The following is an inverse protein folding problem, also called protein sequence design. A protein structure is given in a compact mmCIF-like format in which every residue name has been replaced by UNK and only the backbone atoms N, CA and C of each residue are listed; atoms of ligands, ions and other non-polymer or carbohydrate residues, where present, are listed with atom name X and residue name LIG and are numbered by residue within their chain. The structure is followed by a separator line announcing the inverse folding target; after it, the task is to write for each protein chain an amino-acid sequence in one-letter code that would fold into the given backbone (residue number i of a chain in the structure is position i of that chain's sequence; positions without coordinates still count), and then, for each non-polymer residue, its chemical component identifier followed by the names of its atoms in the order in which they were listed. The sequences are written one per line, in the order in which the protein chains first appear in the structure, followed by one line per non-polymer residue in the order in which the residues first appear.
data_IF_489448073701
#
_entry.id   IF_489448073701
#
_cell.length_a   1.000
_cell.length_b   1.000
_cell.length_c   1.000
_cell.angle_alpha   90.00
_cell.angle_beta   90.00
_cell.angle_gamma   90.00
#
_symmetry.space_group_name_H-M   'P 1'
#
loop_
_entity.id
_entity.type
_entity.pdbx_description
1 polymer ?
#
# COMPACT_ATOMS: atom_id res chain seq x y z
N UNK A 1 -15.93 11.14 -48.07
CA UNK A 1 -15.69 10.72 -46.99
C UNK A 1 -16.16 10.03 -46.33
N UNK A 2 -16.28 8.70 -45.94
CA UNK A 2 -17.47 8.09 -45.11
C UNK A 2 -16.30 8.17 -43.96
N UNK A 3 -16.59 8.50 -42.29
CA UNK A 3 -16.26 8.43 -40.90
C UNK A 3 -15.87 6.84 -40.94
N UNK A 4 -14.66 6.57 -40.24
CA UNK A 4 -14.23 5.37 -39.88
C UNK A 4 -14.44 5.18 -38.45
N UNK A 5 -15.60 4.10 -38.17
CA UNK A 5 -15.63 3.36 -37.03
C UNK A 5 -14.73 3.13 -36.15
N UNK A 6 -14.67 3.48 -35.06
CA UNK A 6 -13.62 3.39 -34.09
C UNK A 6 -14.06 1.38 -34.24
N UNK A 7 -12.59 1.02 -33.51
CA UNK A 7 -12.69 -0.52 -33.19
C UNK A 7 -13.60 -1.10 -32.34
N UNK A 8 -14.42 -1.48 -31.96
CA UNK A 8 -15.52 -2.34 -30.95
C UNK A 8 -14.25 -2.81 -30.23
N UNK A 9 -14.64 -2.53 -29.36
CA UNK A 9 -14.83 -2.96 -27.51
C UNK A 9 -14.90 -4.67 -27.41
N UNK A 10 -13.74 -5.35 -27.09
CA UNK A 10 -14.16 -6.54 -27.05
C UNK A 10 -15.40 -6.65 -26.03
N UNK A 11 -17.05 -7.27 -26.49
CA UNK A 11 -17.87 -7.43 -26.22
C UNK A 11 -18.17 -8.81 -25.44
N UNK A 12 -17.80 -8.79 -24.16
CA UNK A 12 -18.48 -9.71 -23.06
C UNK A 12 -18.11 -9.60 -21.84
N UNK A 13 -18.26 -9.15 -20.63
CA UNK A 13 -18.76 -9.28 -19.04
C UNK A 13 -18.00 -10.58 -18.99
N UNK A 14 -16.84 -10.53 -18.99
CA UNK A 14 -16.17 -11.89 -18.55
C UNK A 14 -16.45 -11.41 -16.68
N UNK A 15 -17.24 -12.74 -16.35
CA UNK A 15 -17.74 -12.65 -14.75
C UNK A 15 -17.01 -12.41 -14.18
N UNK A 16 -16.19 -11.20 -13.39
CA UNK A 16 -15.26 -10.80 -13.22
C UNK A 16 -15.39 -11.51 -11.14
N UNK A 17 -14.20 -12.42 -11.10
CA UNK A 17 -14.35 -12.77 -9.78
C UNK A 17 -14.35 -12.30 -8.81
N UNK A 18 -14.79 -12.46 -7.57
CA UNK A 18 -15.44 -11.28 -6.51
C UNK A 18 -13.45 -11.96 -6.45
N UNK A 19 -12.80 -10.69 -5.44
CA UNK A 19 -11.16 -10.38 -4.39
C UNK A 19 -11.54 -11.89 -3.49
N UNK A 20 -12.62 -12.54 -2.98
CA UNK A 20 -12.93 -13.26 -2.41
C UNK A 20 -12.61 -14.77 -2.81
N UNK A 21 -13.33 -15.30 -3.68
CA UNK A 21 -13.05 -16.32 -4.96
C UNK A 21 -11.70 -16.05 -5.16
N UNK A 22 -11.05 -15.24 -5.46
CA UNK A 22 -9.93 -15.76 -5.79
C UNK A 22 -8.59 -16.11 -5.25
N UNK A 23 -8.85 -15.65 -3.78
CA UNK A 23 -8.24 -16.15 -2.78
C UNK A 23 -8.19 -17.26 -2.25
N UNK A 24 -9.54 -17.96 -2.36
CA UNK A 24 -9.50 -19.74 -1.87
C UNK A 24 -9.73 -20.46 -3.20
N UNK A 25 -9.50 -19.89 -4.32
CA UNK A 25 -9.56 -20.63 -5.53
C UNK A 25 -7.92 -21.66 -5.66
N UNK A 26 -8.17 -23.10 -6.34
CA UNK A 26 -6.98 -24.39 -6.38
C UNK A 26 -6.07 -23.25 -7.57
N UNK A 27 -5.17 -23.77 -7.23
CA UNK A 27 -4.11 -23.02 -8.10
C UNK A 27 -4.25 -23.35 -9.82
N UNK A 28 -4.09 -24.53 -10.05
CA UNK A 28 -4.64 -25.20 -11.25
C UNK A 28 -5.63 -23.98 -11.72
N UNK A 29 -6.65 -24.27 -10.94
CA UNK A 29 -7.71 -23.00 -11.54
C UNK A 29 -7.21 -21.60 -11.43
N UNK A 30 -6.36 -21.04 -10.45
CA UNK A 30 -6.00 -19.78 -11.01
C UNK A 30 -5.12 -19.41 -12.05
N UNK A 31 -4.27 -20.19 -12.20
CA UNK A 31 -3.54 -20.35 -13.24
C UNK A 31 -4.40 -20.68 -14.88
N UNK A 32 -5.05 -21.30 -14.91
CA UNK A 32 -6.48 -21.19 -16.10
C UNK A 32 -6.91 -19.87 -16.22
N UNK A 33 -7.43 -19.24 -15.33
CA UNK A 33 -7.93 -18.00 -14.50
C UNK A 33 -7.08 -17.04 -15.56
N UNK A 34 -6.12 -16.97 -14.87
CA UNK A 34 -4.88 -15.62 -15.24
C UNK A 34 -4.26 -16.19 -16.99
N UNK A 35 -4.25 -17.00 -17.14
CA UNK A 35 -3.86 -17.73 -18.82
C UNK A 35 -4.94 -17.08 -19.58
N UNK A 36 -6.22 -16.90 -19.51
CA UNK A 36 -7.35 -16.62 -20.13
C UNK A 36 -7.66 -15.42 -20.24
N UNK A 37 -7.22 -14.90 -19.01
CA UNK A 37 -7.56 -13.29 -18.87
C UNK A 37 -7.04 -12.42 -18.94
N UNK A 38 -5.29 -12.61 -18.81
CA UNK A 38 -4.23 -11.47 -18.47
C UNK A 38 -3.97 -11.93 -19.71
N UNK A 39 -3.22 -11.30 -20.43
CA UNK A 39 -1.96 -10.66 -22.04
C UNK A 39 -0.80 -11.39 -21.26
N UNK A 40 -0.34 -12.26 -21.40
CA UNK A 40 0.84 -13.04 -21.48
C UNK A 40 2.24 -11.73 -21.13
N UNK A 41 2.04 -10.45 -22.22
CA UNK A 41 2.74 -9.67 -22.15
C UNK A 41 3.17 -8.58 -21.21
N UNK A 42 2.05 -8.74 -20.55
CA UNK A 42 1.77 -7.97 -19.14
C UNK A 42 2.01 -8.77 -17.38
N UNK A 43 2.69 -9.60 -18.10
CA UNK A 43 2.69 -10.95 -16.67
C UNK A 43 4.65 -11.15 -16.48
N UNK A 44 5.16 -10.51 -15.64
CA UNK A 44 6.26 -10.90 -15.16
C UNK A 44 6.72 -12.17 -14.68
N UNK A 45 6.62 -12.55 -16.35
CA UNK A 45 7.17 -14.28 -16.12
C UNK A 45 8.37 -14.49 -15.81
N UNK A 46 9.42 -13.45 -16.24
CA UNK A 46 10.88 -14.37 -15.44
C UNK A 46 11.16 -14.37 -14.50
N UNK A 47 10.55 -13.09 -13.56
CA UNK A 47 10.31 -13.02 -11.82
C UNK A 47 9.28 -13.88 -11.47
N UNK A 48 8.53 -14.48 -11.76
CA UNK A 48 7.71 -15.33 -11.54
C UNK A 48 7.80 -16.55 -11.63
N UNK A 49 8.58 -17.16 -13.07
CA UNK A 49 9.07 -18.39 -12.81
C UNK A 49 10.49 -18.89 -12.17
N UNK A 50 10.75 -17.64 -11.77
CA UNK A 50 12.09 -18.07 -10.77
C UNK A 50 11.82 -18.04 -9.25
N UNK A 51 10.63 -18.09 -8.55
CA UNK A 51 10.02 -18.28 -7.88
C UNK A 51 10.19 -19.75 -6.85
N UNK A 52 10.22 -19.65 -5.81
CA UNK A 52 9.79 -20.75 -5.13
C UNK A 52 8.33 -21.14 -5.18
N UNK A 53 8.07 -22.42 -5.34
CA UNK A 53 6.34 -23.05 -5.70
C UNK A 53 5.83 -22.14 -4.99
N UNK A 54 5.88 -22.04 -3.37
CA UNK A 54 4.72 -21.96 -2.55
C UNK A 54 4.44 -19.47 -3.00
N UNK A 55 5.86 -19.53 -2.78
CA UNK A 55 6.20 -17.97 -3.34
C UNK A 55 5.31 -17.38 -5.14
N UNK A 56 5.62 -18.54 -5.66
CA UNK A 56 4.75 -18.59 -6.61
C UNK A 56 3.44 -18.35 -6.77
N UNK A 57 2.71 -19.12 -6.09
CA UNK A 57 1.34 -19.17 -6.23
C UNK A 57 0.84 -18.02 -5.64
N UNK A 58 1.73 -17.92 -4.42
CA UNK A 58 1.39 -16.28 -3.71
C UNK A 58 1.04 -14.98 -4.83
N UNK A 59 2.45 -14.68 -5.49
CA UNK A 59 2.66 -14.03 -6.49
C UNK A 59 1.19 -14.46 -7.43
N UNK A 60 1.08 -14.99 -8.27
CA UNK A 60 -0.36 -15.27 -9.28
C UNK A 60 -1.20 -14.63 -8.27
N UNK A 61 -1.75 -15.45 -7.13
CA UNK A 61 -2.61 -14.45 -6.43
C UNK A 61 -2.85 -13.14 -6.38
N UNK A 62 -1.80 -12.59 -6.17
CA UNK A 62 -1.83 -10.99 -6.21
C UNK A 62 -1.83 -10.67 -7.60
N UNK A 63 -0.82 -11.18 -8.26
CA UNK A 63 -1.71 -10.51 -9.78
C UNK A 63 -3.16 -10.46 -9.79
N UNK A 64 -3.72 -11.74 -9.79
CA UNK A 64 -5.36 -11.87 -10.16
C UNK A 64 -5.84 -10.71 -9.36
N UNK A 65 -5.73 -11.09 -8.01
CA UNK A 65 -6.29 -9.38 -6.89
C UNK A 65 -6.28 -8.43 -7.99
N UNK A 66 -4.81 -8.08 -8.10
CA UNK A 66 -4.77 -6.77 -8.72
C UNK A 66 -5.81 -6.43 -9.65
N UNK A 67 -5.97 -7.25 -11.09
CA UNK A 67 -6.11 -7.66 -12.08
C UNK A 67 -7.84 -7.04 -12.14
N UNK A 68 -7.97 -8.10 -11.11
CA UNK A 68 -9.84 -8.27 -11.17
C UNK A 68 -10.23 -7.34 -10.47
N UNK A 69 -9.53 -6.41 -9.45
CA UNK A 69 -10.00 -5.84 -8.40
C UNK A 69 -10.38 -4.14 -8.97
N UNK A 70 -9.75 -3.84 -9.51
CA UNK A 70 -9.38 -2.31 -10.26
C UNK A 70 -9.93 -2.63 -11.48
N UNK A 71 -10.83 -1.30 -12.34
CA UNK A 71 -11.08 -1.14 -13.36
C UNK A 71 -9.94 -1.22 -14.87
N UNK A 72 -8.96 -0.80 -13.90
CA UNK A 72 -7.63 -0.10 -15.06
C UNK A 72 -6.67 -1.45 -15.35
N UNK A 73 -7.27 -3.11 -14.66
CA UNK A 73 -6.66 -4.17 -15.47
C UNK A 73 -5.28 -4.68 -14.41
N UNK A 74 -4.52 -3.82 -13.78
CA UNK A 74 -3.54 -3.49 -13.21
C UNK A 74 -2.67 -4.68 -12.53
N UNK A 75 -1.45 -5.15 -13.59
CA UNK A 75 -0.84 -6.17 -13.46
C UNK A 75 0.43 -6.06 -12.42
N UNK A 76 1.04 -6.17 -11.17
CA UNK A 76 1.98 -5.78 -10.38
C UNK A 76 3.43 -5.88 -10.89
N UNK A 77 4.14 -5.06 -10.97
CA UNK A 77 5.78 -4.76 -11.59
C UNK A 77 6.46 -5.79 -10.80
N UNK A 78 7.84 -6.76 -10.98
CA UNK A 78 8.47 -7.15 -9.73
C UNK A 78 8.65 -6.84 -8.84
N UNK A 79 8.97 -5.44 -8.63
CA UNK A 79 9.12 -5.01 -6.83
C UNK A 79 8.30 -5.06 -6.39
N UNK A 80 7.14 -5.17 -6.74
CA UNK A 80 5.99 -4.31 -5.78
C UNK A 80 5.41 -6.61 -5.74
N UNK A 81 5.64 -7.03 -6.09
CA UNK A 81 5.73 -8.62 -6.14
C UNK A 81 6.20 -8.81 -4.76
N UNK A 82 7.93 -8.72 -5.02
CA UNK A 82 8.71 -8.90 -3.71
C UNK A 82 8.71 -8.59 -2.47
N UNK A 83 7.96 -7.08 -2.42
CA UNK A 83 7.58 -6.35 -1.37
C UNK A 83 6.34 -7.32 -0.81
N UNK A 84 5.70 -6.87 -1.09
CA UNK A 84 4.03 -8.09 -0.85
C UNK A 84 4.56 -9.73 -0.34
N UNK A 85 5.35 -10.57 -0.80
CA UNK A 85 5.92 -11.66 -0.61
C UNK A 85 7.23 -12.14 0.44
N UNK A 86 7.90 -10.59 0.58
CA UNK A 86 8.84 -10.43 1.88
C UNK A 86 7.59 -10.18 2.64
N UNK A 87 6.46 -9.39 2.81
CA UNK A 87 5.56 -9.21 3.76
C UNK A 87 4.70 -10.34 4.28
N UNK A 88 4.57 -11.37 3.13
CA UNK A 88 3.68 -12.35 3.53
C UNK A 88 4.74 -13.41 4.54
N UNK A 89 6.05 -13.37 4.02
CA UNK A 89 7.56 -14.48 4.82
C UNK A 89 7.41 -13.42 6.16
N UNK A 90 6.82 -12.35 6.88
CA UNK A 90 7.09 -11.53 7.85
C UNK A 90 8.15 -11.09 7.67
N UNK A 91 9.03 -11.00 6.17
CA UNK A 91 10.26 -10.33 7.06
C UNK A 91 9.71 -8.82 6.43
N UNK A 92 10.48 -8.05 7.07
CA UNK A 92 11.16 -6.36 6.76
C UNK A 92 11.34 -6.11 5.44
N UNK A 93 10.94 -5.14 4.54
CA UNK A 93 11.55 -4.53 3.43
C UNK A 93 11.74 -2.66 3.53
N UNK A 94 12.57 -2.71 3.08
CA UNK A 94 12.86 -1.08 2.63
C UNK A 94 12.71 -1.15 0.85
N UNK A 95 11.76 -0.33 0.52
CA UNK A 95 11.62 0.00 -0.81
C UNK A 95 11.91 1.28 -1.39
N UNK A 96 13.57 1.21 -1.91
CA UNK A 96 13.78 2.73 -2.30
C UNK A 96 13.24 2.53 -4.03
N UNK A 97 12.36 3.72 -4.38
CA UNK A 97 12.10 3.91 -6.03
C UNK A 97 12.19 5.36 -5.75
N UNK A 98 11.66 6.11 -7.27
CA UNK A 98 11.63 7.35 -7.59
C UNK A 98 9.96 7.55 -7.28
N UNK A 99 9.84 8.59 -7.00
CA UNK A 99 8.03 9.27 -7.58
C UNK A 99 7.48 8.22 -9.02
N UNK A 100 6.43 8.46 -8.98
CA UNK A 100 5.50 7.82 -9.70
C UNK A 100 5.98 6.00 -10.37
N UNK A 101 7.07 5.31 -9.26
CA UNK A 101 7.16 3.93 -10.30
C UNK A 101 6.16 3.19 -9.37
N UNK A 102 5.24 3.84 -8.60
CA UNK A 102 3.84 2.56 -8.30
C UNK A 102 3.74 1.65 -7.48
N UNK A 103 4.95 2.69 -5.91
CA UNK A 103 4.84 2.06 -4.76
C UNK A 103 3.59 2.35 -4.04
N UNK A 104 2.31 3.08 -4.09
CA UNK A 104 1.34 2.39 -3.70
C UNK A 104 0.95 1.31 -3.70
N UNK A 105 0.93 0.43 -4.81
CA UNK A 105 0.82 -0.49 -5.26
C UNK A 105 1.03 -1.52 -4.19
N UNK A 106 2.66 -1.60 -3.73
CA UNK A 106 3.04 -2.00 -2.42
C UNK A 106 2.01 -2.25 -1.48
N UNK A 107 1.18 -1.30 -0.72
CA UNK A 107 0.71 -1.28 0.19
C UNK A 107 -1.05 -1.60 -0.25
N UNK A 108 -1.44 -2.00 -1.01
CA UNK A 108 -2.81 -2.25 -1.93
C UNK A 108 -2.61 -3.59 -1.70
N UNK A 109 -1.74 -4.29 -2.17
CA UNK A 109 -1.41 -5.69 -2.80
C UNK A 109 -1.61 -6.64 -1.18
N UNK A 110 -0.97 -5.78 -0.10
CA UNK A 110 -1.16 -7.14 0.96
C UNK A 110 -2.64 -6.56 1.75
N UNK A 111 -3.24 -5.17 1.42
CA UNK A 111 -4.89 -5.19 1.92
C UNK A 111 -5.48 -6.04 1.05
N UNK A 112 -5.51 -6.55 -0.15
CA UNK A 112 -6.26 -7.52 -0.81
C UNK A 112 -6.04 -8.83 -0.70
N UNK A 113 -4.97 -8.90 -0.20
CA UNK A 113 -4.45 -10.63 -0.29
C UNK A 113 -4.83 -11.04 1.69
N UNK A 114 -4.74 -9.91 2.58
CA UNK A 114 -5.17 -10.58 3.80
C UNK A 114 -6.30 -9.28 4.34
N UNK A 115 -7.81 -8.87 3.73
CA UNK A 115 -8.67 -8.46 4.14
C UNK A 115 -9.16 -8.85 5.49
N UNK A 116 -8.83 -9.37 6.62
CA UNK A 116 -9.09 -9.71 8.17
C UNK A 116 -8.18 -9.23 8.86
N UNK A 117 -6.90 -8.60 8.46
CA UNK A 117 -5.47 -7.69 9.04
C UNK A 117 -6.04 -6.27 8.41
N UNK A 118 -4.93 -5.79 9.74
CA UNK A 118 -5.38 -4.09 9.86
C UNK A 118 -4.09 -3.81 9.05
N UNK A 119 -3.54 -2.92 8.26
CA UNK A 119 -2.05 -2.42 8.16
C UNK A 119 -2.32 -0.64 8.41
N UNK A 120 -1.03 -0.17 9.02
CA UNK A 120 -1.22 1.24 9.30
C UNK A 120 -0.35 1.66 8.62
N UNK A 121 -0.10 2.83 7.57
CA UNK A 121 0.64 3.81 6.75
C UNK A 121 1.32 5.31 8.15
N UNK A 122 2.33 5.46 7.92
CA UNK A 122 2.81 6.43 8.54
C UNK A 122 3.14 7.68 7.54
N UNK A 123 2.20 8.34 7.50
CA UNK A 123 2.34 9.34 6.11
C UNK A 123 2.55 11.29 6.90
N UNK A 124 3.76 11.84 6.48
CA UNK A 124 3.84 12.84 7.32
C UNK A 124 2.42 14.27 6.78
N UNK A 125 2.46 14.10 5.66
CA UNK A 125 1.32 15.25 5.00
C UNK A 125 -0.05 14.58 4.67
N UNK A 126 -0.92 15.91 5.30
CA UNK A 126 -2.58 15.69 5.43
C UNK A 126 -3.03 15.40 4.22
N UNK A 127 -2.32 16.49 3.20
CA UNK A 127 -2.83 16.24 1.72
C UNK A 127 -2.74 15.12 0.93
N UNK A 128 -1.36 14.21 1.39
CA UNK A 128 -1.19 12.90 0.88
C UNK A 128 -1.61 11.88 1.55
N UNK A 129 -2.18 11.86 2.88
CA UNK A 129 -2.98 11.12 3.15
C UNK A 129 -4.56 10.89 2.28
N UNK A 130 -4.95 12.02 1.89
CA UNK A 130 -6.09 12.20 1.32
C UNK A 130 -6.10 11.39 0.41
N UNK A 131 -4.93 11.46 -0.56
CA UNK A 131 -5.02 11.30 -1.35
C UNK A 131 -4.23 9.57 -1.95
N UNK A 132 -4.09 9.32 -1.02
CA UNK A 132 -3.57 7.64 -0.30
C UNK A 132 -4.99 6.76 -0.02
N UNK A 133 -5.53 7.59 0.62
CA UNK A 133 -7.43 7.21 1.23
C UNK A 133 -7.59 7.01 -0.04
N UNK A 134 -7.95 7.80 -0.80
CA UNK A 134 -8.73 8.16 -1.97
C UNK A 134 -8.05 7.08 -3.16
N UNK A 135 -6.85 6.95 -3.26
CA UNK A 135 -6.58 5.39 -4.05
C UNK A 135 -6.98 4.18 -3.72
N UNK A 136 -6.51 3.96 -2.11
CA UNK A 136 -7.04 2.52 -1.22
C UNK A 136 -8.49 2.26 -1.40
N UNK A 137 -9.06 3.76 -1.61
CA UNK A 137 -10.95 3.35 -1.49
C UNK A 137 -11.22 3.06 -2.85
N UNK A 138 -10.36 3.30 -4.12
CA UNK A 138 -10.73 3.03 -5.47
C UNK A 138 -10.79 1.46 -5.74
N UNK A 139 -9.83 0.61 -4.59
CA UNK A 139 -9.28 -0.88 -4.74
C UNK A 139 -10.68 -1.35 -3.32
N UNK A 140 -11.36 -0.19 -3.39
CA UNK A 140 -12.68 -0.92 -1.93
C UNK A 140 -11.72 -1.43 -0.85
N UNK A 141 -11.21 -0.86 -0.46
CA UNK A 141 -9.97 -1.14 1.21
C UNK A 141 -10.86 -0.04 1.72
N UNK A 142 -11.10 -0.02 2.75
CA UNK A 142 -11.86 0.50 3.96
C UNK A 142 -10.52 1.21 4.57
N UNK A 143 -10.37 2.63 4.53
CA UNK A 143 -9.73 3.56 4.89
C UNK A 143 -10.07 4.12 6.06
N UNK A 144 -9.25 5.14 6.58
CA UNK A 144 -9.21 5.92 7.51
C UNK A 144 -7.85 6.90 7.66
N UNK A 145 -8.03 7.78 7.42
CA UNK A 145 -7.07 9.18 8.11
C UNK A 145 -6.92 9.46 9.67
N UNK A 146 -5.72 9.65 10.02
CA UNK A 146 -5.69 9.85 11.49
C UNK A 146 -4.74 10.73 11.79
N UNK A 147 -5.64 12.31 12.05
CA UNK A 147 -4.63 13.33 12.13
C UNK A 147 -4.82 14.09 12.96
N UNK A 148 -4.62 15.35 12.88
CA UNK A 148 -4.56 16.59 13.95
C UNK A 148 -6.18 16.97 13.81
N UNK A 149 -6.82 16.69 12.30
CA UNK A 149 -8.26 16.93 12.52
C UNK A 149 -9.48 15.98 12.53
N UNK A 150 -8.80 14.88 12.91
CA UNK A 150 -9.47 13.79 13.70
C UNK A 150 -10.60 14.12 14.37
N UNK A 151 -11.99 14.21 14.27
CA UNK A 151 -13.06 14.36 15.43
C UNK A 151 -13.26 13.42 16.53
N UNK A 152 -13.74 13.89 17.57
CA UNK A 152 -13.70 13.44 18.54
C UNK A 152 -15.04 12.32 18.98
N UNK A 153 -15.33 12.10 17.70
CA UNK A 153 -16.03 11.17 17.11
C UNK A 153 -16.21 9.52 18.16
N UNK A 154 -17.15 9.67 19.13
CA UNK A 154 -17.00 7.79 19.93
C UNK A 154 -17.46 6.98 19.12
N UNK A 155 -18.14 6.96 17.83
CA UNK A 155 -18.28 5.58 16.83
C UNK A 155 -17.48 5.86 16.03
N UNK A 156 -16.66 6.90 15.47
CA UNK A 156 -15.37 6.75 14.85
C UNK A 156 -14.19 5.96 15.18
N UNK A 157 -14.06 6.46 16.76
CA UNK A 157 -12.82 5.33 17.29
C UNK A 157 -13.32 4.05 17.54
N UNK A 158 -14.31 3.95 18.18
CA UNK A 158 -14.97 2.88 18.72
C UNK A 158 -14.89 1.61 16.97
N UNK A 159 -14.75 2.36 15.71
CA UNK A 159 -15.19 1.62 14.80
C UNK A 159 -13.63 0.70 14.09
N UNK A 160 -12.27 2.45 14.46
CA UNK A 160 -11.08 1.87 14.45
C UNK A 160 -10.53 1.03 15.52
N UNK A 161 -10.79 0.71 16.94
CA UNK A 161 -10.87 -0.38 17.85
C UNK A 161 -11.34 -1.62 17.56
N UNK A 162 -12.70 -1.70 16.78
CA UNK A 162 -13.01 -2.55 16.67
C UNK A 162 -12.59 -3.41 15.05
N UNK A 163 -11.84 -2.79 14.35
CA UNK A 163 -11.38 -3.32 12.71
C UNK A 163 -11.79 -2.68 11.62
N UNK A 164 -13.17 -2.21 12.06
CA UNK A 164 -13.95 -2.14 10.90
C UNK A 164 -13.42 -1.22 9.51
N UNK A 165 -12.04 -1.08 9.83
CA UNK A 165 -11.44 -0.67 9.16
C UNK A 165 -9.90 -1.35 8.49
N UNK A 166 -9.76 -1.53 7.40
CA UNK A 166 -8.37 -2.35 6.69
C UNK A 166 -7.26 -1.93 6.59
N UNK A 167 -7.35 0.11 6.53
CA UNK A 167 -6.03 0.65 6.60
C UNK A 167 -6.11 1.58 7.35
N UNK A 168 -5.25 2.04 7.91
CA UNK A 168 -4.99 3.20 8.56
C UNK A 168 -4.18 4.23 8.21
N UNK A 169 -4.27 5.36 7.52
CA UNK A 169 -2.79 6.16 7.73
C UNK A 169 -2.68 7.42 8.45
N UNK A 170 -1.88 7.54 9.18
CA UNK A 170 -1.95 8.37 10.19
C UNK A 170 -0.38 8.86 10.13
N UNK A 171 -0.64 10.35 11.20
CA UNK A 171 0.79 10.99 10.96
C UNK A 171 1.23 10.54 12.09
N UNK A 172 2.57 10.93 12.34
CA UNK A 172 3.70 10.81 12.93
C UNK A 172 3.25 10.92 14.55
N UNK A 173 2.54 11.96 14.28
CA UNK A 173 2.44 12.30 16.08
C UNK A 173 1.36 11.91 16.76
N UNK A 174 0.09 11.34 15.96
CA UNK A 174 -0.67 10.34 16.57
C UNK A 174 -0.25 9.22 16.87
N UNK A 175 1.05 8.80 17.01
CA UNK A 175 1.76 7.24 17.77
C UNK A 175 2.33 7.70 19.07
N UNK A 176 2.50 8.88 19.51
CA UNK A 176 3.08 8.77 20.80
C UNK A 176 2.71 10.26 21.55
N UNK A 177 2.82 10.17 22.72
CA UNK A 177 2.88 11.69 23.61
C UNK A 177 3.48 12.84 22.83
N UNK A 178 2.81 13.81 22.65
CA UNK A 178 3.62 15.54 22.56
C UNK A 178 3.12 15.60 23.00
N UNK A 179 4.16 16.66 23.85
CA UNK A 179 4.38 17.88 24.77
C UNK A 179 3.20 17.68 26.06
N UNK A 180 3.08 16.17 26.25
CA UNK A 180 2.59 15.47 27.19
C UNK A 180 1.09 15.30 27.54
N UNK A 181 0.74 15.62 25.72
CA UNK A 181 -0.61 14.89 25.48
C UNK A 181 -0.72 13.58 24.79
N UNK A 182 -1.50 12.54 25.02
CA UNK A 182 -1.52 11.08 24.45
C UNK A 182 -2.43 11.01 23.13
N UNK A 183 -2.05 11.10 22.35
CA UNK A 183 -3.40 11.16 21.02
C UNK A 183 -4.25 9.78 21.37
N UNK A 184 -5.24 10.00 21.03
CA UNK A 184 -6.28 8.67 21.49
C UNK A 184 -5.84 7.38 20.36
N UNK A 185 -5.19 7.31 19.45
CA UNK A 185 -4.78 6.39 18.93
C UNK A 185 -3.46 5.63 19.39
N UNK A 186 -2.66 6.99 19.98
CA UNK A 186 -1.43 6.33 20.76
C UNK A 186 -1.78 5.43 21.83
N UNK A 187 -3.43 5.63 22.32
CA UNK A 187 -3.81 5.12 23.52
C UNK A 187 -4.29 3.70 23.05
N UNK A 188 -4.79 3.70 22.04
CA UNK A 188 -5.63 2.51 21.22
C UNK A 188 -4.22 1.42 21.20
N UNK A 189 -2.86 1.78 20.63
CA UNK A 189 -1.56 0.92 20.47
C UNK A 189 -1.56 0.36 22.06
N UNK A 190 -1.67 0.94 22.77
CA UNK A 190 -1.05 0.59 24.57
C UNK A 190 -2.03 -0.99 24.90
N UNK A 191 -3.32 -1.37 23.40
CA UNK A 191 -4.26 -1.95 23.89
C UNK A 191 -4.09 -3.33 23.00
N UNK A 192 -3.67 -4.45 23.97
CA UNK A 192 -3.28 -6.02 23.09
C UNK A 192 -4.33 -6.26 22.54
N UNK A 193 -5.02 -6.24 22.17
CA UNK A 193 -6.47 -6.42 21.26
C UNK A 193 -6.37 -5.69 19.94
N UNK A 194 -5.99 -4.93 20.10
CA UNK A 194 -6.42 -3.48 19.02
C UNK A 194 -4.92 -3.95 18.57
N UNK A 195 -3.75 -3.96 19.04
CA UNK A 195 -2.19 -4.19 18.55
C UNK A 195 -2.73 -5.87 17.47
N UNK A 196 -3.47 -6.69 18.27
CA UNK A 196 -3.60 -7.94 17.67
C UNK A 196 -3.90 -8.42 16.02
N UNK A 197 -4.90 -6.91 16.12
CA UNK A 197 -5.56 -6.46 14.32
C UNK A 197 -4.87 -6.03 13.62
N UNK A 198 -3.56 -5.20 14.28
CA UNK A 198 -2.31 -4.94 13.25
C UNK A 198 -1.17 -5.73 12.73
N UNK A 199 -1.11 -6.01 11.29
CA UNK A 199 -0.69 -7.17 10.89
C UNK A 199 0.86 -6.56 10.80
N UNK A 200 0.85 -5.03 10.05
CA UNK A 200 1.98 -4.80 9.08
C UNK A 200 2.32 -3.15 9.68
N UNK A 201 2.96 -2.64 9.59
CA UNK A 201 3.31 -0.97 9.55
C UNK A 201 4.16 -0.56 8.04
N UNK A 202 3.37 0.51 7.79
CA UNK A 202 4.21 0.98 6.47
C UNK A 202 4.43 2.05 6.91
N UNK A 203 5.89 2.37 6.56
CA UNK A 203 6.17 3.90 6.98
C UNK A 203 6.39 4.83 5.33
N UNK A 204 6.45 6.01 5.26
CA UNK A 204 6.34 6.19 4.15
C UNK A 204 7.61 8.03 4.81
N UNK A 205 8.82 7.24 4.11
CA UNK A 205 9.75 8.28 4.35
C UNK A 205 10.13 9.03 3.14
N UNK A 206 10.17 10.31 3.29
CA UNK A 206 10.54 11.04 2.26
C UNK A 206 12.34 11.33 1.69
N UNK A 207 13.06 11.65 0.84
CA UNK A 207 14.45 10.71 1.01
C UNK A 207 15.08 12.18 2.12
N UNK A 208 14.73 13.56 2.28
CA UNK A 208 15.08 14.76 3.31
C UNK A 208 15.00 14.28 4.55
N UNK A 209 13.75 12.97 5.31
CA UNK A 209 13.19 12.92 6.40
C UNK A 209 13.65 11.80 7.04
N UNK A 210 15.14 11.45 6.75
CA UNK A 210 15.42 10.04 7.13
C UNK A 210 16.26 10.30 8.69
N UNK A 211 15.02 10.64 9.43
CA UNK A 211 15.45 10.53 11.26
C UNK A 211 14.93 9.05 11.48
N UNK A 212 15.91 8.04 11.83
CA UNK A 212 15.25 6.67 12.21
C UNK A 212 14.72 7.10 13.85
N UNK A 213 13.13 6.88 13.27
CA UNK A 213 12.28 6.77 14.54
C UNK A 213 12.96 5.83 15.62
N UNK A 214 13.17 6.44 17.21
CA UNK A 214 13.75 5.67 18.04
C UNK A 214 12.69 4.92 18.33
N UNK A 215 12.57 3.18 18.06
CA UNK A 215 11.61 2.75 18.81
C UNK A 215 12.03 2.17 19.92
N UNK A 216 11.27 2.31 20.85
CA UNK A 216 11.12 2.05 22.57
C UNK A 216 11.56 1.05 22.97
N UNK A 217 11.30 -0.55 22.52
CA UNK A 217 11.72 -1.62 22.66
C UNK A 217 11.81 -2.86 21.69
N UNK A 218 12.98 -3.84 21.88
CA UNK A 218 13.07 -4.82 21.25
C UNK A 218 12.26 -5.51 20.49
N UNK A 219 12.54 -5.95 19.97
CA UNK A 219 12.32 -5.87 18.60
C UNK A 219 11.59 -7.89 18.07
N UNK A 220 11.18 -8.47 19.13
CA UNK A 220 10.81 -10.01 19.06
C UNK A 220 9.18 -10.15 18.51
N UNK A 221 8.51 -9.27 19.39
CA UNK A 221 7.29 -9.85 18.60
C UNK A 221 6.30 -8.66 17.85
N UNK A 222 7.05 -7.65 17.20
CA UNK A 222 6.30 -6.91 16.48
C UNK A 222 5.90 -7.24 15.08
N UNK A 223 4.66 -7.09 14.45
CA UNK A 223 4.26 -7.39 13.35
C UNK A 223 5.32 -7.08 12.09
N UNK A 224 5.45 -7.39 11.11
CA UNK A 224 6.84 -6.80 10.00
C UNK A 224 6.29 -5.69 9.33
N UNK A 225 7.66 -4.78 9.18
CA UNK A 225 7.60 -3.26 9.03
C UNK A 225 8.04 -3.16 7.61
N UNK A 226 7.32 -2.83 7.01
CA UNK A 226 7.75 -1.96 5.51
C UNK A 226 8.04 -0.51 5.63
N UNK A 227 9.34 -0.54 5.45
CA UNK A 227 9.56 0.84 4.80
C UNK A 227 9.46 1.53 3.72
N UNK A 228 8.53 1.85 2.78
CA UNK A 228 8.71 2.24 1.81
C UNK A 228 9.14 3.86 1.59
N UNK A 229 10.33 3.92 1.19
CA UNK A 229 10.65 5.28 0.59
C UNK A 229 10.37 5.73 -0.52
N UNK A 230 10.01 7.40 -0.19
CA UNK A 230 9.67 7.98 -1.88
C UNK A 230 10.53 8.55 -1.57
N UNK A 231 11.22 8.29 -2.93
CA UNK A 231 12.42 9.38 -3.22
C UNK A 231 11.70 10.40 -4.10
N UNK A 232 11.74 11.53 -3.64
CA UNK A 232 11.60 12.60 -4.52
C UNK A 232 12.49 13.08 -5.38
N UNK A 233 12.57 12.60 -6.92
CA UNK A 233 13.06 12.77 -7.85
C UNK A 233 13.37 14.83 -7.71
N UNK A 234 14.92 15.13 -7.31
CA UNK A 234 15.01 16.40 -7.87
C UNK A 234 14.81 16.82 -8.76
N UNK A 235 14.07 17.71 -9.47
CA UNK A 235 13.46 18.30 -9.94
C UNK A 235 13.22 19.98 -10.14
N UNK A 236 14.54 20.58 -9.94
CA UNK A 236 14.26 22.16 -10.11
C UNK A 236 13.33 22.99 -9.44
N UNK A 237 13.81 24.03 -8.63
CA UNK A 237 13.36 24.97 -7.87
C UNK A 237 14.95 25.53 -7.70
N UNK A 238 15.30 26.23 -9.41
CA UNK A 238 15.90 27.47 -9.46
C UNK A 238 15.00 28.44 -8.90
N UNK A 239 15.24 29.02 -7.54
CA UNK A 239 14.68 30.54 -7.55
C UNK A 239 15.61 31.23 -6.64
N UNK A 240 16.11 32.36 -7.39
CA UNK A 240 17.76 33.06 -7.36
C UNK A 240 17.52 33.42 -5.87
N UNK A 241 19.16 33.69 -5.57
CA UNK A 241 19.87 33.58 -4.40
C UNK A 241 21.02 34.24 -4.76
N UNK A 242 21.65 34.83 -6.17
CA UNK A 242 22.90 34.65 -6.36
C UNK A 242 23.49 36.35 -5.87
N UNK A 243 23.99 36.85 -4.98
CA UNK A 243 24.77 37.68 -4.65
C UNK A 243 25.74 37.69 -5.10
N UNK A 244 26.01 38.26 -6.27
CA UNK A 244 27.47 38.95 -6.85
C UNK A 244 27.94 40.01 -5.71
N UNK A 245 28.85 39.69 -5.44
CA UNK A 245 30.40 40.88 -4.88
C UNK A 245 30.53 41.11 -6.36
N UNK A 246 30.54 42.65 -6.48
CA UNK A 246 31.44 42.72 -7.88
C UNK A 246 32.78 43.34 -7.12
N UNK A 247 33.70 43.00 -6.62
CA UNK A 247 34.89 43.49 -6.78
C UNK A 247 35.47 44.01 -7.75
N UNK A 248 36.25 44.73 -7.96
CA UNK A 248 36.90 45.83 -9.29
C UNK A 248 36.00 46.81 -9.51
#
# INVERSE_FOLDING_TARGET
MQPQSLPETPSQPLDTPKPSEIRELPVAELESLIQRAIPSRLLPRPYIDELAPEERVAALRCVALSYFSHPKRIVPRPFQLQCTLALFNRRSVLVDAGTGSGKTLCQILPNLAFPASMSITVSPLKRLQTLQAAELESWGIRVVCVNEDTPSNPLLWKNIEQGHYQHLIVQPEQLGPIKGHIPRLARLLDKPKFVSLISRYLVLAFSLDFCPLSTRKPIETQPPKVLVGLDVASEAWEVGGGRRKQKE
#
